data_IF_816305720237
#
_entry.id   IF_816305720237
#
_cell.length_a   1.000
_cell.length_b   1.000
_cell.length_c   1.000
_cell.angle_alpha   90.00
_cell.angle_beta   90.00
_cell.angle_gamma   90.00
#
_symmetry.space_group_name_H-M   'P 1'
#
loop_
_entity.id
_entity.type
_entity.pdbx_description
1 polymer ?
#
# COMPACT_ATOMS: atom_id res chain seq x y z
N UNK A 1 27.73 65.21 29.38
CA UNK A 1 27.75 63.79 30.24
C UNK A 1 27.76 63.11 28.93
N UNK A 2 28.57 62.55 28.89
CA UNK A 2 29.38 61.92 27.65
C UNK A 2 28.67 60.40 27.83
N UNK A 3 27.92 59.91 27.06
CA UNK A 3 27.62 58.38 27.16
C UNK A 3 28.41 57.40 26.27
N UNK A 4 29.19 55.94 26.70
CA UNK A 4 30.10 56.29 26.60
C UNK A 4 29.94 54.94 24.83
N UNK A 5 30.64 55.41 23.81
CA UNK A 5 30.77 54.13 22.66
C UNK A 5 30.50 52.74 22.70
N UNK A 6 30.86 52.23 23.78
CA UNK A 6 31.33 50.64 23.72
C UNK A 6 29.92 49.84 23.29
N UNK A 7 29.17 50.19 22.94
CA UNK A 7 28.24 49.12 22.92
C UNK A 7 27.99 48.75 21.17
N UNK A 8 28.18 49.52 20.19
CA UNK A 8 28.19 48.87 19.26
C UNK A 8 29.34 47.98 18.51
N UNK A 9 30.30 48.10 18.97
CA UNK A 9 31.49 47.00 18.71
C UNK A 9 31.15 45.46 19.28
N UNK A 10 30.36 45.38 20.11
CA UNK A 10 29.39 43.76 20.12
C UNK A 10 28.86 43.19 19.32
N UNK A 11 27.86 44.04 18.58
CA UNK A 11 27.24 43.50 17.73
C UNK A 11 27.75 42.54 16.44
N UNK A 12 28.74 43.47 15.95
CA UNK A 12 29.07 43.29 15.01
C UNK A 12 30.16 41.80 14.85
N UNK A 13 30.35 41.04 16.15
CA UNK A 13 30.95 40.35 16.33
C UNK A 13 30.42 38.95 16.41
N UNK A 14 29.13 38.98 16.69
CA UNK A 14 28.03 37.95 16.60
C UNK A 14 27.47 37.40 15.31
N UNK A 15 27.63 38.55 14.40
CA UNK A 15 27.14 37.89 13.49
C UNK A 15 28.47 37.45 12.33
N UNK A 16 29.45 37.14 12.69
CA UNK A 16 30.86 36.38 12.07
C UNK A 16 30.82 35.37 12.47
N UNK A 17 30.46 34.86 13.93
CA UNK A 17 30.73 33.83 14.16
C UNK A 17 29.57 32.70 14.02
N UNK A 18 28.55 32.67 13.13
CA UNK A 18 27.48 31.64 12.90
C UNK A 18 26.92 31.69 11.40
N UNK A 19 28.08 31.89 10.87
CA UNK A 19 28.56 31.64 9.27
C UNK A 19 29.55 30.70 9.22
N UNK A 20 29.20 29.39 9.99
CA UNK A 20 29.89 28.00 9.93
C UNK A 20 29.32 27.33 8.98
N UNK A 21 29.64 27.40 7.76
CA UNK A 21 29.60 25.90 6.50
C UNK A 21 28.92 25.08 6.99
N UNK A 22 27.62 24.98 7.09
CA UNK A 22 26.84 24.31 6.70
C UNK A 22 27.36 24.04 5.34
N UNK A 23 28.05 22.66 5.24
CA UNK A 23 27.81 22.33 3.69
C UNK A 23 26.32 22.53 3.22
N UNK A 24 25.81 23.34 2.47
CA UNK A 24 24.81 23.46 1.73
C UNK A 24 25.55 22.61 0.54
N UNK A 25 25.73 21.67 0.65
CA UNK A 25 26.70 20.61 -0.22
C UNK A 25 24.61 20.07 -0.97
N UNK A 26 23.78 20.91 -1.50
CA UNK A 26 23.49 20.80 -2.93
C UNK A 26 24.01 20.73 -4.02
N UNK A 27 24.75 19.62 -4.69
CA UNK A 27 24.85 19.70 -5.51
C UNK A 27 24.12 19.57 -6.70
N UNK A 28 24.33 20.63 -8.03
CA UNK A 28 23.23 20.51 -8.76
C UNK A 28 23.98 19.58 -9.76
N UNK A 29 23.42 18.71 -10.01
CA UNK A 29 21.58 18.66 -10.60
C UNK A 29 21.28 17.70 -9.87
N UNK A 30 20.57 17.74 -9.52
CA UNK A 30 19.14 16.90 -8.24
C UNK A 30 18.92 15.64 -8.23
N UNK A 31 18.15 15.59 -10.07
CA UNK A 31 17.93 14.86 -10.69
C UNK A 31 19.05 14.02 -11.73
N UNK A 32 19.36 13.35 -12.12
CA UNK A 32 19.92 12.27 -13.68
C UNK A 32 19.39 11.37 -14.22
N UNK A 33 19.53 10.92 -15.61
CA UNK A 33 19.43 9.35 -15.80
C UNK A 33 20.08 8.40 -15.37
N UNK A 34 20.00 7.33 -14.72
CA UNK A 34 21.23 6.81 -14.24
C UNK A 34 20.15 4.88 -14.52
N UNK A 35 19.46 4.94 -15.07
CA UNK A 35 18.92 3.72 -15.70
C UNK A 35 19.78 3.23 -16.79
N UNK A 36 19.28 1.94 -17.38
CA UNK A 36 19.90 1.65 -19.18
C UNK A 36 18.88 2.35 -20.03
N UNK A 37 19.54 2.64 -21.49
CA UNK A 37 18.80 3.43 -21.93
C UNK A 37 17.02 2.95 -22.61
N UNK A 38 16.78 1.90 -22.06
CA UNK A 38 15.91 1.73 -22.73
C UNK A 38 14.63 1.67 -21.52
N UNK A 39 15.19 1.90 -20.23
CA UNK A 39 14.23 2.50 -19.05
C UNK A 39 14.40 3.78 -18.67
N UNK A 40 13.22 4.19 -18.60
CA UNK A 40 12.98 5.85 -17.60
C UNK A 40 13.09 5.85 -16.20
N UNK A 41 14.72 5.81 -16.15
CA UNK A 41 15.42 5.52 -14.52
C UNK A 41 15.74 7.03 -14.05
N UNK A 42 15.47 7.72 -13.40
CA UNK A 42 15.91 9.20 -12.55
C UNK A 42 16.86 8.89 -11.58
N UNK A 43 17.38 9.17 -11.20
CA UNK A 43 18.29 9.25 -9.38
C UNK A 43 18.05 10.54 -8.96
N UNK A 44 17.69 10.26 -7.64
CA UNK A 44 17.42 12.11 -6.95
C UNK A 44 18.82 11.72 -6.31
N UNK A 45 19.55 13.25 -5.99
CA UNK A 45 20.51 13.52 -4.86
C UNK A 45 19.68 14.35 -3.71
N UNK A 46 19.77 13.66 -2.15
CA UNK A 46 19.45 14.21 -1.19
C UNK A 46 17.94 14.43 -1.11
N UNK A 47 17.23 14.00 -1.79
CA UNK A 47 15.83 14.99 -2.20
C UNK A 47 15.05 15.14 -0.58
N UNK A 48 15.42 13.86 0.17
CA UNK A 48 14.68 13.83 1.66
C UNK A 48 15.75 14.98 2.56
N UNK A 49 16.64 15.27 2.24
CA UNK A 49 17.38 16.13 3.10
C UNK A 49 17.72 17.99 2.50
N UNK A 50 18.06 17.71 1.94
CA UNK A 50 18.54 19.33 1.39
C UNK A 50 17.69 19.34 -0.24
N UNK A 51 16.96 20.61 -0.11
CA UNK A 51 16.59 20.87 -1.96
C UNK A 51 17.22 22.42 -2.02
N UNK A 52 17.52 22.97 -3.07
CA UNK A 52 17.70 24.11 -3.09
C UNK A 52 16.65 25.37 -2.34
N UNK A 53 17.20 26.15 -2.02
CA UNK A 53 16.52 27.57 -1.40
C UNK A 53 15.50 27.68 -2.15
N UNK A 54 13.74 28.02 -1.98
CA UNK A 54 12.76 28.24 -2.92
C UNK A 54 12.03 26.89 -3.13
N UNK A 55 11.99 25.82 -2.88
CA UNK A 55 11.30 25.11 -3.32
C UNK A 55 9.83 24.73 -2.79
N UNK A 56 9.50 24.01 -3.33
CA UNK A 56 7.99 24.48 -3.35
C UNK A 56 6.80 23.39 -3.54
N UNK A 57 6.68 22.36 -3.03
CA UNK A 57 5.82 20.91 -3.17
C UNK A 57 3.90 21.06 -3.06
N UNK A 58 3.47 21.37 -3.60
CA UNK A 58 2.25 21.76 -3.50
C UNK A 58 1.17 21.13 -2.69
N UNK A 59 0.76 21.78 -2.16
CA UNK A 59 -0.60 20.95 -0.95
C UNK A 59 -1.59 21.42 -1.51
N UNK A 60 -2.33 20.05 -1.80
CA UNK A 60 -3.43 20.42 -1.80
C UNK A 60 -4.53 19.22 -1.15
N UNK A 61 -5.34 20.16 -0.13
CA UNK A 61 -6.87 19.38 0.08
C UNK A 61 -7.73 18.54 -0.37
N UNK A 62 -7.32 17.83 -1.01
CA UNK A 62 -8.00 16.25 -1.33
C UNK A 62 -7.91 16.12 -2.88
N UNK A 63 -7.16 16.41 -3.48
CA UNK A 63 -6.59 15.82 -5.08
C UNK A 63 -5.55 14.64 -4.73
N UNK A 64 -5.25 13.97 -5.88
CA UNK A 64 -4.75 13.03 -6.36
C UNK A 64 -3.76 13.66 -6.92
N UNK A 65 -2.87 15.07 -7.12
CA UNK A 65 -2.48 15.74 -7.88
C UNK A 65 -1.06 15.92 -6.39
N UNK A 66 -1.35 15.11 -5.03
CA UNK A 66 0.25 16.01 -4.66
C UNK A 66 0.68 14.86 -5.07
N UNK A 67 1.50 14.51 -5.98
CA UNK A 67 2.90 13.70 -6.39
C UNK A 67 3.91 14.87 -5.65
N UNK A 68 5.24 14.16 -5.33
CA UNK A 68 6.02 14.68 -4.87
C UNK A 68 6.97 14.80 -6.05
N UNK A 69 6.39 14.44 -7.41
CA UNK A 69 6.76 15.02 -8.97
C UNK A 69 6.81 16.31 -8.95
N UNK A 70 5.69 16.77 -8.78
CA UNK A 70 5.11 18.00 -8.82
C UNK A 70 5.83 19.25 -7.62
N UNK A 71 7.22 18.46 -6.59
CA UNK A 71 8.04 20.10 -6.17
C UNK A 71 7.98 20.65 -7.18
N UNK A 72 8.14 21.76 -7.22
CA UNK A 72 8.85 22.96 -7.95
C UNK A 72 9.91 23.36 -7.22
N UNK A 73 11.45 23.05 -7.75
CA UNK A 73 12.52 23.35 -7.65
C UNK A 73 13.07 24.52 -8.66
N UNK A 74 12.83 25.79 -8.30
CA UNK A 74 13.09 26.70 -9.97
C UNK A 74 14.99 26.90 -10.34
N UNK A 75 15.33 26.59 -9.08
CA UNK A 75 16.79 27.07 -9.45
C UNK A 75 17.38 25.66 -10.13
N UNK A 76 16.99 24.31 -9.97
CA UNK A 76 17.36 22.96 -10.37
C UNK A 76 16.27 22.66 -11.87
N UNK A 77 16.84 23.03 -13.08
CA UNK A 77 16.26 22.50 -14.28
C UNK A 77 15.80 20.82 -14.64
N UNK A 78 17.21 19.88 -13.49
CA UNK A 78 17.52 18.97 -13.55
C UNK A 78 15.89 18.06 -13.04
N UNK A 79 15.41 18.80 -12.42
CA UNK A 79 14.21 18.07 -11.61
C UNK A 79 13.25 17.59 -12.03
N UNK A 80 13.07 18.79 -13.73
CA UNK A 80 12.33 18.40 -14.84
C UNK A 80 11.86 16.49 -14.93
N UNK A 81 12.99 15.63 -14.93
CA UNK A 81 13.30 14.71 -15.16
C UNK A 81 12.50 13.90 -14.27
N UNK A 82 12.02 14.24 -13.08
CA UNK A 82 11.41 13.62 -12.18
C UNK A 82 10.04 13.49 -12.66
N UNK A 83 8.91 14.31 -12.99
CA UNK A 83 7.46 13.80 -13.54
C UNK A 83 7.62 13.14 -14.89
N UNK A 84 8.28 13.03 -15.32
CA UNK A 84 8.52 11.95 -16.66
C UNK A 84 8.98 10.28 -16.62
N UNK A 85 9.63 10.44 -15.26
CA UNK A 85 10.07 8.83 -14.86
C UNK A 85 8.96 7.86 -14.37
N UNK A 86 9.28 7.02 -14.93
CA UNK A 86 8.61 5.70 -14.41
C UNK A 86 9.49 4.91 -13.22
N UNK A 87 10.53 5.23 -13.26
CA UNK A 87 11.49 4.45 -12.31
C UNK A 87 12.14 6.34 -11.52
N UNK A 88 12.08 6.26 -9.76
CA UNK A 88 12.96 7.37 -9.12
C UNK A 88 13.76 6.42 -8.50
N UNK A 89 14.79 6.53 -7.90
CA UNK A 89 15.95 5.70 -7.56
C UNK A 89 16.32 7.18 -6.16
N UNK A 90 16.13 6.88 -5.05
CA UNK A 90 16.65 7.85 -3.78
C UNK A 90 17.79 7.00 -3.29
N UNK A 91 18.26 5.39 -3.01
CA UNK A 91 19.21 4.91 -2.85
C UNK A 91 19.83 4.38 -4.05
N UNK A 92 20.96 5.01 -4.67
CA UNK A 92 21.15 4.52 -6.14
C UNK A 92 22.28 3.18 -6.24
N UNK A 93 22.84 2.65 -5.33
CA UNK A 93 23.23 1.78 -5.08
C UNK A 93 22.04 0.26 -5.17
N UNK A 94 21.26 0.69 -3.97
CA UNK A 94 20.28 -0.43 -3.69
C UNK A 94 19.24 -0.57 -5.27
N UNK A 95 18.88 0.56 -5.59
CA UNK A 95 17.90 1.00 -6.55
C UNK A 95 18.57 0.15 -7.85
N UNK A 96 19.66 0.97 -7.85
CA UNK A 96 19.49 -0.06 -9.52
C UNK A 96 20.03 -1.67 -9.52
N UNK A 97 20.13 -1.90 -7.97
CA UNK A 97 20.66 -3.10 -8.03
C UNK A 97 19.16 -3.81 -8.17
N UNK A 98 17.83 -3.27 -7.42
CA UNK A 98 16.84 -3.93 -7.26
C UNK A 98 15.85 -3.87 -9.27
N UNK A 99 16.50 -2.76 -9.51
CA UNK A 99 16.10 -2.89 -10.74
C UNK A 99 16.26 -3.61 -12.15
N UNK A 100 17.90 -3.71 -11.79
CA UNK A 100 18.35 -4.96 -12.59
C UNK A 100 18.64 -3.77 -13.88
N UNK A 101 19.10 -4.59 -15.14
CA UNK A 101 19.41 -4.19 -16.19
C UNK A 101 18.15 -3.88 -16.86
N UNK A 102 16.97 -4.27 -16.72
CA UNK A 102 16.29 -4.44 -18.12
C UNK A 102 15.10 -4.15 -17.34
N UNK A 103 15.12 -2.89 -16.28
CA UNK A 103 13.53 -3.07 -15.64
C UNK A 103 12.35 -2.41 -16.95
N UNK A 104 11.31 -2.82 -16.86
CA UNK A 104 10.17 -2.29 -17.42
C UNK A 104 8.71 -1.98 -16.78
N UNK A 105 8.21 -0.87 -17.24
CA UNK A 105 7.24 -0.73 -16.55
C UNK A 105 5.76 -0.27 -17.80
N UNK A 106 4.78 -1.31 -17.91
CA UNK A 106 3.84 -1.25 -18.82
C UNK A 106 2.18 -1.44 -18.12
N UNK A 107 1.68 -0.42 -18.59
CA UNK A 107 0.29 -0.10 -18.03
C UNK A 107 -0.11 -1.12 -19.52
N UNK A 108 -0.93 -2.46 -18.73
CA UNK A 108 -1.37 -3.76 -19.55
C UNK A 108 -2.87 -3.22 -20.12
N UNK A 109 -3.64 -2.78 -18.89
CA UNK A 109 -5.02 -2.89 -18.88
C UNK A 109 -5.76 -0.82 -18.44
N UNK A 110 -6.29 -0.89 -19.10
CA UNK A 110 -7.00 0.75 -18.65
C UNK A 110 -8.47 -0.13 -18.43
N UNK A 111 -8.45 0.20 -16.87
CA UNK A 111 -9.93 -0.21 -16.50
C UNK A 111 -10.60 1.03 -15.51
N UNK A 112 -11.85 0.32 -15.20
CA UNK A 112 -12.85 1.35 -14.77
C UNK A 112 -12.02 1.94 -13.45
N UNK A 113 -12.45 3.22 -12.63
CA UNK A 113 -11.87 3.50 -11.45
C UNK A 113 -12.37 2.40 -10.23
N UNK A 114 -13.59 1.64 -10.50
CA UNK A 114 -14.15 0.67 -9.42
C UNK A 114 -13.09 -0.21 -9.51
N UNK A 115 -12.27 -1.15 -10.53
CA UNK A 115 -10.95 -1.74 -10.27
C UNK A 115 -10.35 -1.78 -9.09
N UNK A 116 -10.05 -2.32 -8.42
CA UNK A 116 -9.65 -1.51 -6.72
C UNK A 116 -8.54 -2.70 -6.61
N UNK A 117 -8.91 -4.02 -5.65
CA UNK A 117 -8.01 -4.15 -4.49
C UNK A 117 -7.58 -6.28 -5.05
N UNK A 118 -7.65 -7.11 -3.85
CA UNK A 118 -7.36 -8.27 -4.27
C UNK A 118 -6.54 -8.58 -5.03
N UNK A 119 -5.12 -8.32 -5.57
CA UNK A 119 -4.64 -9.01 -6.41
C UNK A 119 -4.07 -10.31 -5.67
N UNK A 120 -4.47 -11.47 -5.98
CA UNK A 120 -3.99 -12.81 -5.70
C UNK A 120 -3.53 -13.95 -6.97
N UNK A 121 -2.68 -13.88 -6.93
CA UNK A 121 -1.65 -15.12 -8.27
C UNK A 121 -1.85 -16.40 -7.55
N UNK A 122 -2.56 -16.93 -8.56
CA UNK A 122 -2.51 -18.56 -8.46
C UNK A 122 -1.49 -19.44 -9.54
N UNK A 123 -0.63 -19.86 -8.60
CA UNK A 123 0.61 -20.53 -9.56
C UNK A 123 0.17 -21.39 -10.25
N UNK A 124 -0.54 -22.88 -10.05
CA UNK A 124 -1.33 -23.75 -10.71
C UNK A 124 -1.95 -23.62 -11.85
N UNK A 125 -2.21 -22.04 -12.04
CA UNK A 125 -3.30 -21.76 -13.15
C UNK A 125 -2.72 -20.61 -14.12
N UNK A 126 -1.40 -19.94 -13.50
CA UNK A 126 -0.76 -18.98 -13.79
C UNK A 126 -1.77 -17.94 -14.50
N UNK A 127 -2.46 -17.61 -13.01
CA UNK A 127 -4.07 -16.62 -13.25
C UNK A 127 -3.77 -15.33 -12.40
N UNK A 128 -3.57 -14.19 -12.32
CA UNK A 128 -4.04 -13.45 -11.30
C UNK A 128 -5.68 -12.49 -10.99
N UNK A 129 -6.31 -13.03 -9.75
CA UNK A 129 -7.27 -12.78 -9.32
C UNK A 129 -7.77 -11.98 -8.84
N UNK A 130 -8.54 -10.35 -9.62
CA UNK A 130 -9.17 -9.15 -8.42
C UNK A 130 -9.76 -8.65 -7.97
N UNK A 131 -10.38 -7.63 -7.63
CA UNK A 131 -11.91 -7.30 -7.19
C UNK A 131 -11.72 -6.16 -7.76
N UNK A 132 -13.03 -5.95 -7.93
CA UNK A 132 -13.84 -4.53 -8.38
C UNK A 132 -15.05 -4.11 -7.23
N UNK A 133 -14.57 -2.72 -6.65
CA UNK A 133 -15.02 -2.67 -5.61
C UNK A 133 -16.37 -2.10 -6.16
N UNK A 134 -17.55 -2.47 -5.11
CA UNK A 134 -18.63 -2.50 -5.01
C UNK A 134 -19.46 -0.77 -5.60
N UNK A 135 -20.06 -0.38 -6.02
CA UNK A 135 -20.83 0.90 -6.18
C UNK A 135 -21.69 1.01 -4.69
N UNK A 136 -22.29 2.24 -4.27
CA UNK A 136 -23.06 2.44 -3.05
C UNK A 136 -24.28 1.62 -3.31
N UNK A 137 -24.43 1.20 -1.58
CA UNK A 137 -25.81 0.17 -1.81
C UNK A 137 -24.96 -1.48 -2.08
N UNK A 138 -24.10 -1.81 -2.33
CA UNK A 138 -23.45 -2.55 -2.27
C UNK A 138 -24.28 -3.94 -2.69
N UNK A 139 -24.17 -3.41 -4.47
CA UNK A 139 -24.34 -4.22 -5.36
C UNK A 139 -23.41 -5.36 -5.69
N UNK A 140 -23.48 -6.97 -5.95
CA UNK A 140 -22.47 -7.60 -6.59
C UNK A 140 -22.06 -6.89 -7.75
N UNK A 141 -21.11 -7.50 -7.81
CA UNK A 141 -19.57 -7.62 -9.07
C UNK A 141 -19.26 -8.34 -8.94
N UNK A 142 -19.10 -8.58 -10.83
CA UNK A 142 -18.25 -9.61 -11.00
C UNK A 142 -16.54 -9.40 -10.43
N UNK A 143 -16.14 -10.14 -9.91
CA UNK A 143 -14.45 -10.17 -9.87
C UNK A 143 -13.55 -10.78 -11.01
N UNK A 144 -12.62 -9.72 -11.77
CA UNK A 144 -11.73 -10.02 -12.38
C UNK A 144 -10.71 -10.99 -12.80
N UNK A 145 -10.28 -11.71 -14.06
CA UNK A 145 -9.17 -12.22 -13.71
C UNK A 145 -8.01 -12.01 -15.00
N UNK A 146 -7.12 -11.94 -14.82
CA UNK A 146 -5.73 -12.03 -15.92
C UNK A 146 -5.36 -13.15 -16.00
N UNK A 147 -5.47 -13.76 -17.43
CA UNK A 147 -4.91 -15.06 -17.56
C UNK A 147 -3.30 -15.02 -18.41
N UNK A 148 -2.79 -15.08 -17.45
CA UNK A 148 -1.04 -14.95 -17.68
C UNK A 148 -0.32 -16.29 -18.86
N UNK A 149 -1.31 -16.81 -18.85
CA UNK A 149 -0.80 -17.65 -20.55
C UNK A 149 -0.70 -17.34 -21.65
N UNK A 150 -1.27 -16.27 -22.04
CA UNK A 150 -1.61 -15.36 -23.10
C UNK A 150 -0.66 -14.38 -23.22
N UNK A 151 -0.20 -14.13 -24.32
CA UNK A 151 0.54 -12.70 -24.98
C UNK A 151 -0.02 -12.36 -26.02
N UNK A 152 -0.19 -11.21 -25.83
CA UNK A 152 -0.61 -10.45 -24.45
C UNK A 152 -1.58 -11.32 -23.55
N UNK A 153 -1.19 -10.78 -22.47
CA UNK A 153 -2.42 -11.34 -21.08
C UNK A 153 -3.97 -10.65 -21.15
N UNK A 154 -4.80 -11.62 -21.10
CA UNK A 154 -5.92 -11.29 -21.18
C UNK A 154 -6.68 -11.52 -19.93
N UNK A 155 -7.92 -10.35 -20.05
CA UNK A 155 -8.40 -9.91 -18.87
C UNK A 155 -9.98 -10.42 -18.86
N UNK A 156 -11.04 -10.87 -18.01
CA UNK A 156 -11.87 -11.62 -17.98
C UNK A 156 -12.92 -11.19 -16.78
N UNK A 157 -14.04 -11.35 -16.67
CA UNK A 157 -14.84 -11.52 -15.25
C UNK A 157 -15.21 -12.59 -14.84
N UNK A 158 -15.42 -12.27 -13.94
CA UNK A 158 -16.31 -14.00 -13.20
C UNK A 158 -16.95 -13.61 -11.78
N UNK A 159 -17.80 -14.65 -11.69
CA UNK A 159 -18.19 -14.98 -10.27
C UNK A 159 -17.95 -16.39 -10.26
N UNK A 160 -17.79 -16.44 -8.54
CA UNK A 160 -17.19 -17.80 -7.63
C UNK A 160 -18.41 -17.71 -7.32
N UNK A 161 -18.71 -19.21 -6.99
CA UNK A 161 -20.12 -20.00 -6.40
C UNK A 161 -19.98 -20.74 -5.22
N UNK A 162 -20.91 -20.26 -3.92
CA UNK A 162 -21.21 -19.08 -3.93
C UNK A 162 -21.01 -17.67 -4.04
N UNK A 163 -21.07 -17.18 -4.80
CA UNK A 163 -20.65 -15.50 -4.84
C UNK A 163 -19.58 -14.77 -3.69
N UNK A 164 -18.58 -14.51 -4.24
CA UNK A 164 -18.06 -13.31 -2.76
C UNK A 164 -18.26 -11.91 -2.99
N UNK A 165 -18.62 -11.16 -2.02
CA UNK A 165 -19.00 -9.31 -2.08
C UNK A 165 -18.04 -8.80 -2.24
N UNK A 166 -17.73 -7.75 -2.67
CA UNK A 166 -16.28 -6.99 -2.73
C UNK A 166 -14.87 -7.59 -1.94
N UNK A 167 -14.36 -8.62 -2.59
CA UNK A 167 -13.11 -8.70 -1.96
C UNK A 167 -12.11 -7.59 -1.85
N UNK A 168 -11.77 -7.17 -0.59
CA UNK A 168 -10.83 -6.23 -0.66
C UNK A 168 -9.20 -6.86 -0.40
N UNK A 169 -8.67 -7.94 -0.11
CA UNK A 169 -7.47 -8.40 0.21
C UNK A 169 -7.74 -9.47 0.27
N UNK A 170 -6.32 -10.39 -0.10
CA UNK A 170 -6.29 -11.43 -0.23
C UNK A 170 -4.74 -12.05 -0.48
N UNK A 171 -4.88 -13.35 -0.12
CA UNK A 171 -3.80 -14.34 -0.11
C UNK A 171 -3.64 -15.61 -0.70
N UNK A 172 -2.71 -16.24 -1.28
CA UNK A 172 -3.16 -17.67 -2.18
C UNK A 172 -1.85 -18.42 -0.59
N UNK A 173 -2.93 -19.70 -0.57
CA UNK A 173 -2.41 -20.45 0.54
C UNK A 173 -2.55 -21.99 0.44
N UNK A 174 -2.31 -22.86 0.28
CA UNK A 174 -2.36 -24.45 0.44
C UNK A 174 -3.50 -25.03 -0.95
N UNK A 175 -3.23 -24.28 -1.59
CA UNK A 175 -4.53 -24.19 -3.16
C UNK A 175 -5.47 -23.26 -3.42
N UNK A 176 -5.82 -22.69 -2.08
CA UNK A 176 -6.81 -21.92 -2.23
C UNK A 176 -6.65 -20.52 -1.79
N UNK A 177 -7.45 -19.40 -2.97
CA UNK A 177 -7.18 -17.97 -2.14
C UNK A 177 -8.17 -17.83 -1.03
N UNK A 178 -7.65 -16.94 -0.47
CA UNK A 178 -8.11 -16.52 1.07
C UNK A 178 -8.52 -14.99 0.58
N UNK A 179 -9.84 -14.34 1.02
CA UNK A 179 -9.96 -13.06 0.26
C UNK A 179 -11.03 -12.83 2.05
N UNK A 180 -10.59 -11.59 2.16
CA UNK A 180 -11.10 -10.43 3.12
C UNK A 180 -12.42 -9.59 2.05
N UNK A 181 -13.30 -10.13 2.86
CA UNK A 181 -14.88 -9.58 1.98
C UNK A 181 -15.21 -8.60 2.77
N UNK A 182 -15.51 -7.47 1.69
CA UNK A 182 -16.01 -6.22 2.26
C UNK A 182 -17.67 -6.43 2.76
N UNK A 183 -18.42 -7.36 1.79
CA UNK A 183 -19.86 -7.31 2.22
C UNK A 183 -20.69 -6.71 1.20
N UNK A 184 -21.64 -6.71 1.67
CA UNK A 184 -22.80 -6.24 0.53
C UNK A 184 -24.22 -6.19 0.64
N UNK A 185 -25.12 -6.20 -0.18
CA UNK A 185 -26.60 -5.76 -0.04
C UNK A 185 -26.89 -6.94 -0.19
N UNK A 186 -28.27 -6.80 0.10
CA UNK A 186 -29.51 -8.51 0.41
C UNK A 186 -29.85 -8.95 -1.06
N UNK A 187 -28.87 -9.09 -2.30
CA UNK A 187 -29.19 -9.69 -3.90
C UNK A 187 -28.98 -10.85 -3.46
N UNK A 188 -28.27 -11.25 -2.62
CA UNK A 188 -28.74 -13.26 -2.26
C UNK A 188 -28.98 -13.64 -1.07
N UNK A 189 -29.95 -13.91 -1.49
CA UNK A 189 -30.98 -14.90 -0.37
C UNK A 189 -32.09 -13.62 0.59
N UNK A 190 -31.84 -12.78 0.00
CA UNK A 190 -32.78 -11.42 0.41
C UNK A 190 -31.92 -10.68 1.98
N UNK A 191 -30.99 -11.18 2.13
CA UNK A 191 -30.58 -10.72 3.79
C UNK A 191 -29.14 -10.16 3.35
N UNK A 192 -28.95 -8.94 3.94
CA UNK A 192 -27.23 -8.39 3.90
C UNK A 192 -26.31 -9.56 4.00
N UNK A 193 -25.36 -8.77 3.03
CA UNK A 193 -23.97 -9.73 3.04
C UNK A 193 -22.39 -9.34 3.89
N UNK A 194 -22.77 -9.93 4.98
CA UNK A 194 -21.26 -8.86 5.62
C UNK A 194 -20.18 -9.77 5.82
N UNK A 195 -19.16 -8.44 6.16
CA UNK A 195 -18.24 -8.22 5.90
C UNK A 195 -17.68 -10.41 6.35
N UNK A 196 -16.42 -10.99 6.03
CA UNK A 196 -15.75 -11.82 6.40
C UNK A 196 -14.46 -12.08 5.64
N UNK A 197 -14.19 -13.42 6.41
CA UNK A 197 -13.06 -14.17 5.35
C UNK A 197 -13.68 -15.32 4.80
N UNK A 198 -13.38 -15.63 3.69
CA UNK A 198 -14.10 -16.38 2.51
C UNK A 198 -12.77 -17.14 1.60
N UNK A 199 -12.93 -18.41 1.52
CA UNK A 199 -11.98 -19.15 0.83
C UNK A 199 -12.50 -19.19 -0.52
N UNK A 200 -11.71 -19.51 -1.86
CA UNK A 200 -12.05 -20.14 -2.92
C UNK A 200 -11.90 -21.10 -3.28
N UNK A 201 -11.81 -22.15 -3.92
CA UNK A 201 -11.19 -23.12 -4.53
C UNK A 201 -11.00 -22.61 -5.72
N UNK A 202 -9.97 -22.29 -6.56
CA UNK A 202 -9.80 -21.76 -8.08
C UNK A 202 -10.16 -22.50 -9.23
N UNK A 203 -9.66 -24.00 -8.71
CA UNK A 203 -10.01 -24.77 -9.74
C UNK A 203 -11.56 -25.48 -9.94
N UNK A 204 -12.27 -25.47 -9.04
CA UNK A 204 -13.83 -25.36 -8.70
C UNK A 204 -14.50 -24.76 -8.69
N UNK A 205 -14.20 -23.62 -8.35
CA UNK A 205 -14.72 -22.06 -8.17
C UNK A 205 -15.88 -22.06 -7.27
N UNK A 206 -15.43 -22.82 -6.01
CA UNK A 206 -16.29 -22.96 -5.04
C UNK A 206 -15.85 -22.28 -3.93
N UNK A 207 -16.97 -21.71 -3.23
CA UNK A 207 -16.52 -21.16 -1.98
C UNK A 207 -16.82 -21.22 -0.61
N UNK A 208 -16.09 -20.65 0.52
CA UNK A 208 -16.90 -20.94 1.88
C UNK A 208 -16.49 -20.09 2.57
N UNK A 209 -17.36 -19.64 3.54
CA UNK A 209 -17.16 -18.52 4.61
C UNK A 209 -15.73 -19.47 5.81
N UNK A 210 -15.07 -18.91 6.21
CA UNK A 210 -14.45 -19.35 7.11
C UNK A 210 -14.76 -18.28 8.54
N UNK A 211 -14.97 -17.35 8.25
CA UNK A 211 -15.36 -16.05 9.93
C UNK A 211 -16.01 -15.13 8.89
N UNK A 212 -17.22 -15.09 9.46
CA UNK A 212 -17.83 -13.72 9.71
C UNK A 212 -18.29 -12.89 10.44
N UNK A 213 -18.14 -13.06 11.88
CA UNK A 213 -18.50 -12.32 12.96
C UNK A 213 -17.30 -12.35 14.17
N UNK A 214 -17.16 -11.58 15.12
CA UNK A 214 -16.60 -11.76 16.15
C UNK A 214 -17.50 -11.73 17.83
N UNK A 215 -17.72 -12.98 18.10
CA UNK A 215 -19.10 -13.30 19.31
C UNK A 215 -20.37 -12.84 19.15
N UNK A 216 -20.63 -12.91 17.58
CA UNK A 216 -21.83 -12.57 16.82
C UNK A 216 -21.66 -10.80 16.81
N UNK A 217 -20.87 -9.52 16.73
CA UNK A 217 -20.90 -8.93 15.94
C UNK A 217 -20.42 -8.60 14.41
N UNK A 218 -20.77 -8.28 13.92
CA UNK A 218 -20.03 -8.12 12.42
C UNK A 218 -19.06 -7.33 12.95
N UNK A 219 -17.73 -8.16 11.86
CA UNK A 219 -16.66 -7.06 11.62
C UNK A 219 -17.01 -5.76 10.65
N UNK A 220 -15.90 -4.96 10.57
CA UNK A 220 -16.69 -3.71 9.63
C UNK A 220 -16.13 -3.86 8.12
N UNK A 221 -15.06 -4.29 8.12
CA UNK A 221 -14.68 -4.46 6.73
C UNK A 221 -13.28 -5.48 6.38
N UNK A 222 -13.16 -6.72 6.55
CA UNK A 222 -12.15 -7.73 6.36
C UNK A 222 -11.51 -7.45 5.03
N UNK A 223 -10.26 -6.37 5.63
CA UNK A 223 -9.97 -5.65 4.16
C UNK A 223 -8.65 -6.34 3.75
N UNK A 224 -7.54 -6.59 4.00
CA UNK A 224 -6.39 -7.42 3.62
C UNK A 224 -6.04 -8.56 4.79
N UNK A 225 -5.27 -9.82 4.51
CA UNK A 225 -4.91 -11.16 5.08
C UNK A 225 -3.64 -11.41 4.37
N UNK A 226 -3.16 -12.05 5.50
CA UNK A 226 -1.76 -13.31 5.29
C UNK A 226 -2.18 -14.33 6.04
N UNK A 227 -1.98 -15.34 5.71
CA UNK A 227 -1.99 -16.94 6.57
C UNK A 227 -0.69 -16.69 7.03
N UNK A 228 -0.24 -17.47 8.22
CA UNK A 228 1.23 -17.44 8.86
C UNK A 228 1.65 -19.22 8.35
N UNK A 229 2.53 -19.51 8.89
CA UNK A 229 3.35 -20.82 8.25
C UNK A 229 2.20 -22.00 9.48
N UNK A 230 1.78 -21.90 10.27
CA UNK A 230 0.06 -22.64 10.92
C UNK A 230 -0.82 -22.98 10.55
N UNK A 231 -0.90 -21.65 9.66
CA UNK A 231 -2.65 -21.96 8.89
C UNK A 231 -3.48 -20.71 9.92
N UNK A 232 -2.67 -19.95 10.56
CA UNK A 232 -3.38 -18.86 11.13
C UNK A 232 -3.38 -17.61 10.36
N UNK A 233 -4.79 -17.18 10.21
CA UNK A 233 -5.07 -16.28 9.58
C UNK A 233 -4.48 -14.70 9.81
N UNK A 234 -4.22 -13.81 9.82
CA UNK A 234 -4.04 -12.32 10.29
C UNK A 234 -4.68 -11.38 9.54
N UNK A 235 -5.40 -10.87 9.72
CA UNK A 235 -6.41 -10.13 9.01
C UNK A 235 -6.52 -8.24 9.89
N UNK A 236 -6.70 -6.91 8.68
CA UNK A 236 -7.41 -5.53 9.17
C UNK A 236 -8.56 -5.52 8.89
N UNK A 237 -9.44 -4.90 10.09
CA UNK A 237 -11.13 -4.51 9.90
C UNK A 237 -10.91 -3.06 10.16
N UNK A 238 -11.02 -2.77 9.05
CA UNK A 238 -11.47 -0.67 9.02
C UNK A 238 -12.93 -0.65 9.03
N UNK A 239 -13.10 0.28 8.71
CA UNK A 239 -14.96 0.68 8.77
C UNK A 239 -15.17 1.29 7.18
N UNK A 240 -14.30 0.35 6.30
CA UNK A 240 -14.66 0.45 4.96
C UNK A 240 -16.05 0.10 4.42
N UNK A 241 -16.64 -1.08 4.91
CA UNK A 241 -17.85 -1.25 4.41
C UNK A 241 -19.15 -0.49 4.73
N UNK A 242 -18.86 0.05 5.94
CA UNK A 242 -20.16 1.53 6.28
C UNK A 242 -19.53 3.07 5.30
N UNK A 243 -18.51 3.54 5.50
CA UNK A 243 -17.86 4.31 4.37
C UNK A 243 -18.23 3.95 3.33
N UNK A 244 -17.92 3.11 2.86
CA UNK A 244 -18.23 2.85 1.15
C UNK A 244 -20.12 3.23 0.76
N UNK A 245 -20.97 2.99 1.68
CA UNK A 245 -22.11 2.41 1.82
C UNK A 245 -22.27 1.31 0.97
N UNK A 246 -21.51 -0.04 1.53
CA UNK A 246 -21.73 -1.38 0.93
C UNK A 246 -22.69 -1.79 1.95
N UNK A 247 -22.92 -1.51 2.91
CA UNK A 247 -23.11 -1.92 4.19
C UNK A 247 -24.70 -1.31 4.87
N UNK A 248 -25.61 -1.68 5.23
CA UNK A 248 -26.42 -1.43 5.70
C UNK A 248 -26.44 -0.86 7.43
N UNK A 249 -25.61 -1.91 8.34
CA UNK A 249 -25.64 -2.11 9.33
C UNK A 249 -24.68 -1.65 9.56
N UNK A 250 -24.61 -0.19 10.83
CA UNK A 250 -23.46 0.44 10.78
C UNK A 250 -22.59 -0.08 11.92
N UNK A 251 -21.37 0.34 11.64
CA UNK A 251 -19.91 -0.53 12.61
C UNK A 251 -20.82 -0.86 14.44
N UNK A 252 -20.28 -2.28 14.41
CA UNK A 252 -20.31 -3.37 15.57
C UNK A 252 -19.24 -3.08 16.65
N UNK A 253 -18.42 -2.89 16.13
CA UNK A 253 -16.77 -3.21 16.62
C UNK A 253 -16.07 -1.72 15.91
N UNK A 254 -14.90 -1.45 17.04
CA UNK A 254 -13.84 -0.57 16.96
C UNK A 254 -12.96 -1.05 15.30
N UNK A 255 -12.03 0.07 15.01
CA UNK A 255 -11.29 -0.06 13.75
C UNK A 255 -10.28 -1.59 14.37
N UNK A 256 -9.64 -2.46 14.21
CA UNK A 256 -8.56 -3.36 14.82
C UNK A 256 -7.91 -4.29 13.60
N UNK A 257 -7.01 -4.84 14.15
CA UNK A 257 -6.45 -5.97 13.56
C UNK A 257 -6.10 -7.06 13.89
N UNK A 258 -6.59 -8.57 13.63
CA UNK A 258 -6.93 -9.92 14.09
C UNK A 258 -6.05 -10.55 13.76
N UNK A 259 -5.83 -12.05 14.36
CA UNK A 259 -5.57 -13.09 13.83
C UNK A 259 -6.86 -14.49 14.05
N UNK A 260 -6.60 -15.10 13.62
CA UNK A 260 -7.67 -16.11 13.24
C UNK A 260 -7.03 -17.63 13.36
N UNK A 261 -7.42 -18.63 14.81
CA UNK A 261 -6.71 -19.57 13.97
C UNK A 261 -7.95 -20.77 13.39
N UNK A 262 -7.68 -21.18 12.24
CA UNK A 262 -9.20 -21.92 11.88
C UNK A 262 -8.99 -23.69 12.27
N UNK A 263 -8.11 -24.12 13.32
CA UNK A 263 -8.33 -25.27 14.02
C UNK A 263 -8.76 -24.99 15.15
N UNK A 264 -8.78 -23.72 16.19
CA UNK A 264 -9.64 -23.80 16.82
C UNK A 264 -10.69 -23.02 16.55
N UNK A 265 -10.99 -22.22 15.97
CA UNK A 265 -11.88 -21.23 15.99
C UNK A 265 -11.40 -20.08 16.66
N UNK A 266 -10.45 -20.08 17.10
CA UNK A 266 -9.89 -18.58 18.11
C UNK A 266 -9.66 -17.39 17.16
N UNK A 267 -10.23 -16.37 17.55
CA UNK A 267 -10.19 -14.58 16.91
C UNK A 267 -9.74 -14.01 18.31
N UNK A 268 -8.33 -13.54 18.29
CA UNK A 268 -7.73 -12.67 18.79
C UNK A 268 -7.64 -11.30 18.05
N UNK A 269 -7.86 -10.20 18.82
CA UNK A 269 -7.11 -8.80 18.69
C UNK A 269 -5.40 -8.77 18.62
N UNK A 270 -5.14 -8.07 17.84
CA UNK A 270 -3.80 -7.90 18.24
C UNK A 270 -3.28 -6.45 18.44
N UNK A 271 -3.86 -5.21 17.43
CA UNK A 271 -4.32 -3.59 17.93
C UNK A 271 -5.48 -3.16 17.28
N UNK A 272 -5.91 -2.42 18.51
CA UNK A 272 -7.09 -1.56 18.12
C UNK A 272 -6.54 -0.14 18.09
N UNK A 273 -5.76 0.47 17.67
CA UNK A 273 -4.77 2.12 17.60
C UNK A 273 -4.31 2.12 16.36
N UNK A 274 -4.55 1.52 15.44
CA UNK A 274 -4.59 2.15 14.10
C UNK A 274 -5.51 2.04 13.54
N UNK A 275 -5.81 4.07 13.41
CA UNK A 275 -7.38 4.23 12.87
C UNK A 275 -7.85 3.77 11.65
N UNK A 276 -7.65 3.35 9.95
CA UNK A 276 -7.95 2.75 9.67
C UNK A 276 -6.68 1.88 9.06
N UNK A 277 -6.20 0.72 9.79
CA UNK A 277 -5.52 -0.32 9.40
C UNK A 277 -6.01 -1.03 8.26
N UNK A 278 -5.14 -1.34 6.97
CA UNK A 278 -5.54 -1.65 5.79
C UNK A 278 -4.25 -2.72 5.22
N UNK A 279 -3.84 -2.22 4.70
CA UNK A 279 -2.43 -3.50 4.00
C UNK A 279 -1.95 -4.32 5.24
N UNK A 280 -1.75 -5.79 5.15
CA UNK A 280 -1.02 -6.43 5.91
C UNK A 280 0.35 -7.42 5.56
N UNK A 281 1.27 -7.55 5.94
CA UNK A 281 2.19 -8.35 5.58
C UNK A 281 2.97 -8.88 6.81
N UNK A 282 3.56 -9.98 6.48
CA UNK A 282 4.70 -10.68 7.50
C UNK A 282 5.83 -10.78 7.05
N UNK A 283 7.47 -10.49 7.52
CA UNK A 283 8.41 -10.20 6.96
C UNK A 283 8.96 -11.99 6.80
N UNK A 284 10.10 -12.13 5.63
CA UNK A 284 10.50 -13.54 5.35
C UNK A 284 10.56 -13.98 6.44
N UNK A 285 10.88 -13.73 7.47
CA UNK A 285 12.02 -14.58 8.93
C UNK A 285 10.59 -14.57 9.84
N UNK A 286 9.44 -14.34 9.41
CA UNK A 286 8.31 -14.76 10.69
C UNK A 286 8.59 -13.93 11.48
N UNK A 287 9.24 -12.94 11.65
CA UNK A 287 9.41 -11.89 12.97
C UNK A 287 8.60 -11.04 13.30
N UNK A 288 7.94 -10.44 12.00
CA UNK A 288 7.75 -8.70 12.04
C UNK A 288 6.22 -9.37 10.85
N UNK A 289 5.38 -8.42 11.77
CA UNK A 289 4.09 -7.73 10.54
C UNK A 289 4.12 -6.44 10.71
N UNK A 290 3.74 -6.30 9.73
CA UNK A 290 3.58 -5.04 8.83
C UNK A 290 1.91 -4.31 8.96
N UNK A 291 1.51 -3.75 8.96
CA UNK A 291 0.13 -3.04 9.03
C UNK A 291 0.44 -1.35 8.11
N UNK A 292 -0.30 -1.11 7.77
CA UNK A 292 -0.76 0.11 6.78
C UNK A 292 -1.69 1.17 7.00
N UNK A 293 -1.76 2.39 7.56
CA UNK A 293 -2.50 3.42 7.86
C UNK A 293 -3.31 3.96 6.84
N UNK A 294 -4.39 4.22 6.77
CA UNK A 294 -4.79 5.04 5.24
C UNK A 294 -5.87 5.95 6.23
N UNK A 295 -5.94 6.41 7.58
CA UNK A 295 -6.92 7.35 8.22
C UNK A 295 -6.44 8.65 7.82
N UNK A 296 -5.61 9.48 7.17
CA UNK A 296 -5.81 10.44 5.89
C UNK A 296 -6.40 10.85 5.28
N UNK A 297 -7.38 9.70 4.78
CA UNK A 297 -7.80 9.55 3.69
C UNK A 297 -8.77 9.84 4.37
N UNK A 298 -9.82 8.41 5.46
CA UNK A 298 -10.95 8.35 5.47
C UNK A 298 -11.22 8.80 6.97
N UNK A 299 -9.96 8.91 7.71
CA UNK A 299 -10.45 9.76 9.32
C UNK A 299 -10.96 8.64 10.22
N UNK A 300 -11.74 9.36 11.25
CA UNK A 300 -12.43 8.50 12.03
C UNK A 300 -13.93 8.32 11.11
N UNK A 301 -14.35 7.27 10.86
CA UNK A 301 -15.91 7.33 10.77
C UNK A 301 -16.97 7.48 11.64
N UNK A 302 -17.82 8.84 11.73
CA UNK A 302 -18.52 9.13 12.64
C UNK A 302 -19.81 8.39 11.96
N UNK A 303 -21.15 7.99 12.66
CA UNK A 303 -21.97 7.57 12.01
C UNK A 303 -23.35 8.71 12.30
N UNK A 304 -23.69 8.73 10.73
CA UNK A 304 -24.30 10.11 10.15
C UNK A 304 -23.79 11.06 9.58
N UNK A 305 -22.54 10.96 9.83
CA UNK A 305 -21.41 11.87 8.98
C UNK A 305 -21.62 11.54 7.77
N UNK A 306 -21.07 12.63 6.97
CA UNK A 306 -20.84 12.27 5.88
C UNK A 306 -20.02 11.38 5.06
N UNK A 307 -20.22 10.57 4.22
CA UNK A 307 -18.79 10.11 3.95
C UNK A 307 -17.57 10.42 3.16
N UNK A 308 -16.71 9.95 3.63
CA UNK A 308 -15.17 10.61 3.17
C UNK A 308 -15.28 11.62 3.71
N UNK A 309 -14.04 11.85 4.29
CA UNK A 309 -13.04 13.15 4.50
C UNK A 309 -12.07 13.75 3.32
N UNK A 310 -11.96 14.91 3.07
CA UNK A 310 -11.21 15.18 2.35
C UNK A 310 -10.00 14.55 3.18
N UNK A 311 -8.59 14.21 2.25
CA UNK A 311 -7.34 14.06 2.33
C UNK A 311 -6.99 15.39 3.42
N UNK A 312 -6.28 14.15 4.44
CA UNK A 312 -5.65 15.32 5.85
C UNK A 312 -4.30 15.26 5.69
N UNK A 313 -3.56 15.96 4.58
CA UNK A 313 -2.22 15.90 4.89
C UNK A 313 -0.86 15.50 6.35
N UNK A 314 -2.02 15.94 7.41
CA UNK A 314 -1.31 15.53 9.37
C UNK A 314 -2.27 14.40 9.50
N UNK A 315 -3.03 13.62 8.78
CA UNK A 315 -3.45 12.48 9.21
C UNK A 315 -2.55 11.38 9.28
N UNK A 316 -3.43 10.42 9.71
CA UNK A 316 -2.35 8.82 10.20
C UNK A 316 -2.27 8.06 8.85
N UNK A 317 -0.81 8.03 8.25
CA UNK A 317 -0.62 7.33 7.08
C UNK A 317 0.59 7.16 6.94
N UNK A 318 1.13 5.89 7.98
CA UNK A 318 1.84 5.48 8.03
C UNK A 318 2.25 3.66 8.23
N UNK A 319 3.72 2.92 7.68
CA UNK A 319 3.26 1.97 8.04
C UNK A 319 3.99 1.31 8.83
N UNK A 320 3.71 0.84 10.33
CA UNK A 320 3.60 0.37 11.21
C UNK A 320 4.38 -1.15 11.14
N UNK A 321 5.27 -1.14 12.22
CA UNK A 321 6.06 -2.35 12.21
C UNK A 321 5.59 -2.97 13.78
N UNK A 322 5.76 -3.89 13.94
CA UNK A 322 5.37 -5.03 14.95
C UNK A 322 6.23 -5.92 15.27
N UNK A 323 6.77 -6.34 16.16
CA UNK A 323 7.35 -7.92 16.60
C UNK A 323 6.81 -8.80 17.15
N UNK A 324 6.66 -10.09 16.82
CA UNK A 324 5.95 -11.32 16.64
C UNK A 324 6.61 -11.63 17.61
N UNK A 325 5.81 -12.16 19.20
CA UNK A 325 6.83 -13.07 20.44
C UNK A 325 5.59 -14.31 20.77
N UNK A 326 5.32 -14.95 22.11
CA UNK A 326 4.93 -15.88 21.99
C UNK A 326 4.75 -17.04 20.73
N UNK A 327 5.70 -17.62 20.43
CA UNK A 327 5.74 -18.78 19.37
C UNK A 327 4.94 -17.60 17.97
N UNK A 328 5.19 -16.91 17.98
CA UNK A 328 4.81 -16.28 16.67
C UNK A 328 2.97 -15.89 16.80
N UNK A 329 2.65 -15.78 17.63
CA UNK A 329 0.69 -15.82 18.30
C UNK A 329 0.17 -14.16 18.60
N UNK A 330 1.31 -13.46 19.03
CA UNK A 330 1.13 -12.54 19.80
C UNK A 330 1.95 -10.88 18.83
N UNK A 331 1.78 -9.83 18.85
CA UNK A 331 2.60 -8.71 18.44
C UNK A 331 3.14 -8.02 20.13
N UNK A 332 4.14 -7.03 19.59
CA UNK A 332 4.61 -5.81 20.62
C UNK A 332 5.39 -5.44 20.00
N UNK A 333 5.93 -3.74 20.66
CA UNK A 333 6.85 -3.05 20.00
C UNK A 333 6.48 -2.24 18.85
N UNK A 334 5.11 -2.14 18.51
CA UNK A 334 4.56 -1.01 17.63
C UNK A 334 5.28 0.18 17.63
N UNK A 335 5.79 0.04 16.60
CA UNK A 335 6.65 1.77 15.68
C UNK A 335 6.30 1.77 14.47
N UNK A 336 6.22 3.52 13.97
CA UNK A 336 6.28 3.40 12.62
C UNK A 336 7.58 3.67 12.00
N UNK A 337 7.55 2.84 10.68
CA UNK A 337 8.77 3.14 9.93
C UNK A 337 8.57 4.07 9.00
N UNK A 338 7.47 3.86 7.99
CA UNK A 338 7.46 4.73 6.79
C UNK A 338 6.55 5.79 7.17
N UNK A 339 6.42 7.18 6.36
CA UNK A 339 5.27 8.20 6.22
C UNK A 339 5.11 8.00 4.94
N UNK A 340 4.09 7.72 4.12
CA UNK A 340 3.68 8.06 3.40
C UNK A 340 3.91 9.13 2.22
N UNK A 341 4.55 9.84 0.91
CA UNK A 341 4.80 10.78 0.44
C UNK A 341 3.54 11.95 -0.22
N UNK A 342 2.97 10.96 -0.56
CA UNK A 342 2.29 11.47 -1.75
C UNK A 342 0.67 11.09 -1.35
N UNK A 343 0.12 10.43 -0.86
CA UNK A 343 -0.84 9.87 0.11
C UNK A 343 -1.06 8.76 1.14
N UNK A 344 -1.62 7.49 1.10
CA UNK A 344 -1.60 6.68 2.18
C UNK A 344 -0.93 5.45 1.68
N UNK A 345 -0.50 4.90 2.38
CA UNK A 345 0.29 3.17 2.31
C UNK A 345 -1.25 2.71 2.32
N UNK A 346 -1.50 1.84 0.54
CA UNK A 346 -2.69 0.99 0.51
C UNK A 346 -1.75 -0.11 1.13
N UNK A 347 -2.58 -1.21 0.21
CA UNK A 347 -1.86 -2.31 0.12
C UNK A 347 -0.68 -2.47 0.25
N UNK A 348 0.03 -3.90 1.02
CA UNK A 348 1.77 -4.06 1.05
C UNK A 348 2.14 -5.05 0.85
N UNK A 349 3.21 -5.49 0.50
CA UNK A 349 3.63 -7.16 -0.12
C UNK A 349 5.26 -6.69 0.06
N UNK A 350 6.23 -7.65 0.60
CA UNK A 350 7.53 -8.24 1.22
C UNK A 350 8.31 -8.21 -0.29
N UNK A 351 9.25 -8.06 -0.20
CA UNK A 351 10.03 -8.78 -0.99
C UNK A 351 10.89 -9.91 -0.38
N UNK A 352 11.26 -10.39 -1.24
CA UNK A 352 12.41 -11.90 -0.40
C UNK A 352 13.58 -11.73 0.28
N UNK A 353 13.82 -10.38 0.13
CA UNK A 353 14.83 -9.68 0.81
C UNK A 353 15.10 -8.94 2.04
N UNK A 354 13.51 -8.85 2.57
CA UNK A 354 13.13 -8.39 3.00
C UNK A 354 12.26 -6.69 3.15
N UNK A 355 12.70 -6.02 1.80
CA UNK A 355 11.93 -4.80 1.73
C UNK A 355 10.48 -4.53 1.66
N UNK A 356 10.17 -3.40 1.69
CA UNK A 356 8.58 -3.57 1.73
C UNK A 356 8.09 -3.04 0.69
N UNK A 357 6.65 -3.21 0.21
CA UNK A 357 6.02 -2.64 -0.99
C UNK A 357 4.99 -2.20 -0.83
N UNK A 358 4.77 -1.25 -1.38
CA UNK A 358 2.87 -0.57 -0.87
C UNK A 358 2.96 0.23 -2.15
N UNK A 359 1.41 0.18 -2.46
CA UNK A 359 0.78 0.72 -3.25
C UNK A 359 0.73 2.40 -2.28
N UNK A 360 1.31 3.44 -3.11
CA UNK A 360 1.35 4.89 -2.34
C UNK A 360 0.40 5.68 -3.31
N UNK A 361 -0.38 6.46 -3.52
CA UNK A 361 -0.68 6.74 -4.56
C UNK A 361 -0.28 6.76 -5.64
N UNK A 362 -0.70 7.96 -6.54
CA UNK A 362 0.25 7.70 -7.88
C UNK A 362 1.25 6.80 -8.11
N UNK A 363 1.78 5.42 -7.66
CA UNK A 363 2.83 4.79 -7.61
C UNK A 363 2.92 3.65 -6.45
N UNK A 364 3.93 3.35 -6.49
CA UNK A 364 4.40 2.23 -5.56
C UNK A 364 6.09 2.64 -4.62
N UNK A 365 5.86 2.56 -3.62
CA UNK A 365 7.28 2.62 -2.62
C UNK A 365 7.71 1.50 -2.36
N UNK A 366 9.08 1.50 -2.58
CA UNK A 366 10.19 0.35 -2.07
C UNK A 366 10.91 1.09 -1.40
N UNK A 367 10.24 0.26 0.09
CA UNK A 367 11.10 1.09 1.13
C UNK A 367 11.94 -0.59 1.78
N UNK A 368 13.32 0.18 2.71
CA UNK A 368 13.83 -0.96 3.72
C UNK A 368 13.00 -1.38 4.89
N UNK A 369 13.49 -2.23 5.53
CA UNK A 369 12.92 -2.96 7.01
C UNK A 369 13.07 -1.63 8.15
N UNK A 370 14.22 -0.41 7.95
CA UNK A 370 13.65 0.23 8.77
C UNK A 370 13.66 2.06 8.52
N UNK A 371 12.39 1.92 7.23
CA UNK A 371 12.16 2.82 6.95
C UNK A 371 12.93 3.75 5.78
N UNK A 372 13.70 3.56 5.30
CA UNK A 372 14.62 4.24 4.14
C UNK A 372 13.75 3.91 2.61
N UNK A 373 13.48 4.85 2.00
CA UNK A 373 12.82 4.80 0.99
C UNK A 373 14.15 4.65 0.04
N UNK A 374 14.30 3.13 -0.86
CA UNK A 374 15.03 3.09 -1.47
C UNK A 374 14.49 3.44 -3.36
N UNK A 375 13.02 2.89 -4.10
CA UNK A 375 13.30 3.84 -4.75
C UNK A 375 11.57 3.95 -5.43
N UNK A 376 11.07 4.01 -6.03
CA UNK A 376 9.32 4.39 -6.42
C UNK A 376 9.20 4.29 -7.82
N UNK A 377 8.24 3.63 -8.17
CA UNK A 377 7.35 3.36 -9.61
C UNK A 377 6.39 4.22 -9.54
N UNK A 378 6.48 5.16 -10.67
CA UNK A 378 5.13 5.91 -10.93
C UNK A 378 4.24 5.81 -12.03
N UNK A 379 3.11 6.16 -11.06
CA UNK A 379 2.09 5.46 -12.38
C UNK A 379 1.27 6.76 -12.50
N UNK A 380 0.67 6.71 -13.45
CA UNK A 380 -0.74 7.80 -13.86
C UNK A 380 -2.46 7.49 -13.44
N UNK A 381 -2.37 6.15 -12.25
CA UNK A 381 -3.79 6.24 -11.57
C UNK A 381 -3.25 5.94 -9.96
N UNK A 382 -3.53 5.88 -9.43
CA UNK A 382 -4.04 5.11 -7.81
C UNK A 382 -3.58 3.86 -8.07
N UNK A 383 -2.56 3.42 -7.25
CA UNK A 383 -2.05 2.08 -6.83
C UNK A 383 -2.59 1.85 -5.58
N UNK A 384 -3.73 1.05 -5.57
CA UNK A 384 -3.98 0.37 -4.17
C UNK A 384 -3.15 -1.04 -3.75
N UNK A 385 -3.05 -1.94 -4.26
CA UNK A 385 -2.61 -3.00 -3.81
C UNK A 385 -1.65 -3.51 -5.39
N UNK A 386 -1.12 -5.03 -4.84
CA UNK A 386 0.53 -5.15 -5.62
C UNK A 386 0.84 -6.91 -5.53
N UNK A 387 0.86 -7.26 -6.92
CA UNK A 387 0.48 -8.72 -6.63
C UNK A 387 2.21 -9.31 -7.18
N UNK A 388 3.23 -10.70 -6.80
CA UNK A 388 4.52 -10.84 -7.42
C UNK A 388 3.61 -12.01 -8.14
N UNK A 389 4.42 -12.60 -9.45
CA UNK A 389 3.49 -13.27 -10.39
C UNK A 389 4.69 -14.05 -11.10
N UNK A 390 4.85 -15.44 -11.42
CA UNK A 390 5.39 -16.15 -11.90
C UNK A 390 6.46 -17.04 -11.23
N UNK A 391 7.32 -17.99 -11.72
CA UNK A 391 7.82 -19.12 -11.07
C UNK A 391 8.89 -18.38 -9.94
N UNK A 392 9.51 -17.65 -10.76
CA UNK A 392 10.82 -16.86 -10.29
C UNK A 392 10.25 -15.49 -8.87
N UNK A 393 8.86 -14.90 -9.32
CA UNK A 393 8.33 -14.20 -8.88
C UNK A 393 9.42 -12.56 -8.92
N UNK A 394 9.53 -12.39 -9.86
CA UNK A 394 10.10 -10.85 -10.12
C UNK A 394 8.99 -10.29 -11.21
N UNK A 395 8.34 -11.07 -11.49
CA UNK A 395 6.87 -9.76 -12.46
C UNK A 395 6.16 -9.18 -10.96
N UNK A 396 5.81 -8.39 -11.13
CA UNK A 396 4.95 -7.69 -10.37
C UNK A 396 3.16 -6.83 -11.02
N UNK A 397 2.92 -7.25 -10.41
CA UNK A 397 1.50 -6.45 -11.15
C UNK A 397 0.97 -5.48 -9.93
N UNK A 398 0.68 -4.19 -10.35
CA UNK A 398 0.28 -2.84 -9.90
C UNK A 398 -1.23 -3.35 -10.45
N UNK A 399 -2.41 -2.70 -9.13
CA UNK A 399 -4.09 -2.93 -9.29
C UNK A 399 -4.27 -1.20 -8.72
N UNK A 400 -5.14 -0.69 -9.19
CA UNK A 400 -5.63 0.44 -8.95
C UNK A 400 -7.16 1.37 -9.78
N UNK A 401 -6.97 2.28 -9.23
CA UNK A 401 -8.40 3.20 -9.76
C UNK A 401 -7.75 3.41 -11.20
N UNK A 402 -8.10 2.84 -12.45
CA UNK A 402 -8.12 3.11 -13.49
C UNK A 402 -6.81 2.41 -14.33
N UNK A 403 -6.04 1.65 -14.06
CA UNK A 403 -5.25 0.79 -14.29
C UNK A 403 -4.65 -0.29 -13.60
N UNK A 404 -4.42 -1.23 -14.45
CA UNK A 404 -3.47 -2.37 -14.21
C UNK A 404 -2.43 -2.44 -14.94
N UNK A 405 -1.07 -2.47 -13.90
CA UNK A 405 0.44 -2.13 -14.80
C UNK A 405 1.10 -3.44 -14.34
N UNK A 406 2.43 -4.01 -15.17
CA UNK A 406 3.07 -5.07 -15.09
C UNK A 406 4.48 -3.85 -14.94
N UNK A 407 5.24 -4.60 -14.12
CA UNK A 407 7.13 -4.41 -13.83
C UNK A 407 7.71 -5.89 -14.11
N UNK A 408 8.68 -5.36 -14.30
CA UNK A 408 9.35 -6.55 -14.78
C UNK A 408 10.68 -5.83 -14.08
N UNK A 409 11.22 -6.19 -13.39
CA UNK A 409 12.84 -6.09 -12.74
C UNK A 409 13.60 -7.37 -12.00
N UNK A 410 14.85 -6.91 -11.33
CA UNK A 410 15.43 -8.07 -10.59
C UNK A 410 15.18 -8.53 -9.00
N UNK A 411 14.00 -7.44 -8.68
CA UNK A 411 13.62 -7.57 -6.87
C UNK A 411 12.53 -8.78 -7.58
N UNK A 412 12.48 -9.51 -6.04
CA UNK A 412 11.93 -11.24 -6.12
C UNK A 412 11.05 -10.54 -4.61
N UNK A 413 10.18 -10.85 -4.84
CA UNK A 413 8.63 -11.01 -4.18
C UNK A 413 8.98 -12.41 -3.43
N UNK A 414 8.48 -12.00 -2.12
CA UNK A 414 8.52 -13.37 -0.95
C UNK A 414 7.22 -14.37 -1.49
N UNK A 415 8.01 -15.46 -1.31
CA UNK A 415 7.14 -16.57 -1.82
C UNK A 415 6.49 -16.99 -0.29
N UNK A 416 4.84 -16.76 -0.42
CA UNK A 416 3.87 -16.50 0.32
C UNK A 416 3.77 -17.95 1.13
N UNK A 417 4.09 -19.24 0.22
CA UNK A 417 3.83 -20.37 0.33
C UNK A 417 4.98 -20.85 1.66
N UNK A 418 6.25 -20.21 1.68
CA UNK A 418 7.31 -20.50 2.37
C UNK A 418 6.96 -19.94 3.89
N UNK A 419 6.03 -19.33 3.75
CA UNK A 419 5.83 -18.62 5.60
C UNK A 419 5.84 -19.47 6.98
#
# INVERSE_FOLDING_TARGET
>A
MAIPQFFLLLVSLFHHAFAQDFPIGVTSPLATSCGPDNANVVCLDRYASVLPYHFFRRFSGGSTDISFAQTNVPHDTSFDLVGNADFLVFDQERGLELLGSNPTYDKVFNVSEAVHEAPVYVPSLNKLFLSILAPPAGVLQPQLVVDLNQDPPTLSEYFSDPPVYAPNGGTFYNGLIYWGASGGNRSIGGIEQVPGIQTLDPHTNKTKTLLNNYYGLYFNCVDDLIVDKTGAIWFTDPQYSWFNRLVETPPQLLTASYRFDPKTGAVTMIDDTIVQPNGIAMSPDGKHIYITETGAVTGSIVRGGPPGSPFNQTGPRAIYKFDLIDGGTHVTNKRPIWYAQDWVPDGIKMAANGDIITGSGPGVDIIDPYGVLIARIQTDYIVQNIAFVGEELTEMWLVGQGGISRVRWNLKGQDLAAI
#
